data_IF_679001306247
#
_entry.id   IF_679001306247
#
_cell.length_a   1.000
_cell.length_b   1.000
_cell.length_c   1.000
_cell.angle_alpha   90.00
_cell.angle_beta   90.00
_cell.angle_gamma   90.00
#
_symmetry.space_group_name_H-M   'P 1'
#
loop_
_entity.id
_entity.type
_entity.pdbx_description
1 polymer ?
#
# COMPACT_ATOMS: atom_id res chain seq x y z
N UNK A 1 35.36 -1.39 -29.03
CA UNK A 1 35.63 -0.69 -29.94
C UNK A 1 34.70 0.12 -30.56
N UNK A 2 34.85 1.35 -30.73
CA UNK A 2 34.37 2.15 -31.40
C UNK A 2 33.40 3.33 -30.12
N UNK A 3 33.48 4.50 -30.29
CA UNK A 3 33.14 6.01 -29.48
C UNK A 3 32.61 6.65 -30.89
N UNK A 4 31.38 7.45 -30.54
CA UNK A 4 31.39 8.73 -30.90
C UNK A 4 30.12 9.24 -30.53
N UNK A 5 29.83 10.07 -29.68
CA UNK A 5 30.14 11.86 -30.04
C UNK A 5 29.00 12.86 -30.21
N UNK A 6 28.29 13.65 -29.90
CA UNK A 6 27.82 14.48 -30.32
C UNK A 6 27.35 15.25 -31.37
N UNK A 7 26.42 16.08 -31.33
CA UNK A 7 26.32 17.56 -31.94
C UNK A 7 24.51 18.37 -30.94
N UNK A 8 24.93 19.20 -30.23
CA UNK A 8 24.08 19.98 -29.90
C UNK A 8 23.85 20.65 -31.56
N UNK A 9 22.48 21.61 -31.88
CA UNK A 9 22.45 22.65 -33.00
C UNK A 9 21.12 23.25 -32.26
N UNK A 10 21.53 24.62 -32.11
CA UNK A 10 20.32 26.19 -31.71
C UNK A 10 20.01 26.45 -32.83
N UNK A 11 19.03 27.21 -33.14
CA UNK A 11 18.44 28.14 -34.49
C UNK A 11 17.40 29.28 -34.10
N UNK A 12 18.08 30.33 -33.72
CA UNK A 12 16.88 31.32 -33.87
C UNK A 12 16.59 32.19 -34.86
N UNK A 13 15.58 32.76 -34.71
CA UNK A 13 15.10 34.00 -35.34
C UNK A 13 13.48 33.66 -36.39
N UNK A 14 12.72 34.26 -36.10
CA UNK A 14 12.30 35.38 -37.17
C UNK A 14 10.99 36.19 -36.14
N UNK A 15 10.54 37.24 -36.39
CA UNK A 15 10.17 38.08 -35.65
C UNK A 15 9.12 39.07 -37.13
N UNK A 16 8.09 38.53 -37.26
CA UNK A 16 6.79 39.35 -38.37
C UNK A 16 5.85 40.18 -37.59
N UNK A 17 5.89 41.22 -37.93
CA UNK A 17 4.81 42.26 -37.44
C UNK A 17 3.34 42.37 -38.72
N UNK A 18 2.46 42.54 -37.70
CA UNK A 18 1.06 43.02 -38.17
C UNK A 18 0.45 43.67 -36.96
N UNK A 19 0.17 44.89 -37.33
CA UNK A 19 -0.78 45.42 -36.57
C UNK A 19 -2.21 45.63 -36.79
N UNK A 20 -3.36 45.44 -36.24
CA UNK A 20 -4.61 45.87 -36.48
C UNK A 20 -5.84 45.32 -35.71
N UNK A 21 -6.49 46.53 -35.12
CA UNK A 21 -7.99 46.56 -34.57
C UNK A 21 -8.06 45.74 -33.02
N UNK A 22 -8.97 46.90 -32.22
CA UNK A 22 -9.50 46.52 -31.24
C UNK A 22 -10.60 45.05 -31.04
N UNK A 23 -10.49 44.32 -31.20
CA UNK A 23 -12.07 43.28 -30.87
C UNK A 23 -12.02 42.53 -29.15
N UNK A 24 -12.81 43.58 -28.33
CA UNK A 24 -13.20 42.58 -27.06
C UNK A 24 -13.74 41.19 -27.25
N UNK A 25 -12.48 40.18 -27.20
CA UNK A 25 -12.15 39.06 -26.59
C UNK A 25 -13.08 38.05 -25.34
N UNK A 26 -14.67 38.39 -25.29
CA UNK A 26 -14.72 37.67 -24.23
C UNK A 26 -13.98 36.00 -23.89
N UNK A 27 -13.45 36.21 -22.71
CA UNK A 27 -12.97 35.29 -22.02
C UNK A 27 -13.53 33.29 -22.22
N UNK A 28 -13.58 32.85 -22.90
CA UNK A 28 -13.68 31.49 -23.37
C UNK A 28 -12.49 31.39 -23.93
N UNK A 29 -11.37 29.95 -23.46
CA UNK A 29 -10.98 29.43 -23.81
C UNK A 29 -8.91 29.56 -24.00
N UNK A 30 -8.39 30.37 -23.23
CA UNK A 30 -7.03 29.69 -23.38
C UNK A 30 -6.49 28.48 -23.33
N UNK A 31 -5.15 28.30 -24.00
CA UNK A 31 -4.92 26.45 -23.91
C UNK A 31 -4.33 26.26 -22.52
N UNK A 32 -3.90 27.25 -21.54
CA UNK A 32 -3.53 26.82 -20.72
C UNK A 32 -3.91 26.56 -19.20
N UNK A 33 -5.89 26.60 -19.70
CA UNK A 33 -6.67 25.72 -18.81
C UNK A 33 -6.16 24.47 -18.32
N UNK A 34 -6.43 23.56 -19.19
CA UNK A 34 -6.78 21.74 -18.82
C UNK A 34 -5.28 21.20 -18.46
N UNK A 35 -4.13 21.59 -18.62
CA UNK A 35 -2.50 21.17 -17.53
C UNK A 35 -2.80 21.95 -16.56
N UNK A 36 -3.21 23.28 -15.89
CA UNK A 36 -3.05 23.70 -14.70
C UNK A 36 -4.47 22.74 -13.95
N UNK A 37 -5.28 22.55 -14.66
CA UNK A 37 -6.48 22.70 -13.75
C UNK A 37 -6.14 20.82 -13.44
N UNK A 38 -5.73 19.92 -14.29
CA UNK A 38 -5.24 18.42 -14.02
C UNK A 38 -4.10 18.47 -13.16
N UNK A 39 -3.87 19.08 -13.05
CA UNK A 39 -2.17 19.44 -11.71
C UNK A 39 -3.13 19.98 -10.52
N UNK A 40 -3.93 20.49 -10.37
CA UNK A 40 -4.92 20.97 -9.01
C UNK A 40 -5.52 19.71 -8.71
N UNK A 41 -6.39 19.45 -9.77
CA UNK A 41 -7.01 17.72 -9.08
C UNK A 41 -6.01 16.55 -8.54
N UNK A 42 -5.15 16.54 -9.24
CA UNK A 42 -3.94 15.48 -8.93
C UNK A 42 -3.65 15.78 -7.36
N UNK A 43 -2.91 17.44 -6.95
CA UNK A 43 -2.51 17.85 -5.63
C UNK A 43 -4.07 17.70 -4.61
N UNK A 44 -4.89 17.32 -4.88
CA UNK A 44 -5.93 17.55 -4.58
C UNK A 44 -6.27 16.60 -3.64
N UNK A 45 -6.64 15.36 -4.62
CA UNK A 45 -6.65 14.31 -4.69
C UNK A 45 -5.53 13.47 -3.88
N UNK A 46 -4.19 13.55 -3.71
CA UNK A 46 -3.20 13.32 -3.19
C UNK A 46 -3.28 13.40 -1.87
N UNK A 47 -3.15 14.82 -1.70
CA UNK A 47 -3.58 15.46 -0.21
C UNK A 47 -4.92 14.61 0.47
N UNK A 48 -5.95 14.63 0.02
CA UNK A 48 -7.09 13.93 0.90
C UNK A 48 -6.61 12.13 1.29
N UNK A 49 -5.81 11.42 0.28
CA UNK A 49 -5.31 10.42 -0.02
C UNK A 49 -4.48 10.36 1.32
N UNK A 50 -3.65 11.39 1.39
CA UNK A 50 -2.33 11.71 2.56
C UNK A 50 -2.80 11.98 3.57
N UNK A 51 -4.19 12.63 4.35
CA UNK A 51 -5.17 12.81 5.11
C UNK A 51 -5.75 11.36 6.04
N UNK A 52 -6.60 10.91 4.79
CA UNK A 52 -7.44 9.82 4.83
C UNK A 52 -6.17 8.69 5.22
N UNK A 53 -4.61 8.36 4.84
CA UNK A 53 -4.13 7.20 4.90
C UNK A 53 -3.57 7.86 6.38
N UNK A 54 -3.19 8.75 7.08
CA UNK A 54 -2.62 9.51 8.34
C UNK A 54 -3.81 9.12 9.22
N UNK A 55 -5.27 9.02 8.87
CA UNK A 55 -6.50 9.10 9.59
C UNK A 55 -6.36 7.60 10.56
N UNK A 56 -6.29 6.60 9.35
CA UNK A 56 -6.35 5.46 9.07
C UNK A 56 -4.91 4.65 10.25
N UNK A 57 -4.04 5.63 9.98
CA UNK A 57 -2.43 4.96 10.72
C UNK A 57 -2.69 5.63 12.43
N UNK A 58 -3.75 6.60 12.59
CA UNK A 58 -3.37 6.76 13.82
C UNK A 58 -4.89 6.25 14.56
N UNK A 59 -6.11 5.67 13.72
CA UNK A 59 -7.04 4.63 14.36
C UNK A 59 -5.90 3.37 14.47
N UNK A 60 -5.50 2.63 13.48
CA UNK A 60 -4.55 1.20 13.51
C UNK A 60 -3.74 1.39 14.78
N UNK A 61 -2.84 2.67 15.07
CA UNK A 61 -1.85 2.30 15.76
C UNK A 61 -2.70 2.80 17.64
N UNK A 62 -3.71 3.40 17.84
CA UNK A 62 -4.99 3.51 18.92
C UNK A 62 -5.57 2.40 19.30
N UNK A 63 -6.03 1.64 18.32
CA UNK A 63 -6.50 0.90 18.30
C UNK A 63 -5.54 -0.63 18.90
N UNK A 64 -4.29 -0.79 18.48
CA UNK A 64 -3.15 -1.29 18.57
C UNK A 64 -2.59 -1.23 19.97
N UNK A 65 -2.40 -0.09 20.37
CA UNK A 65 -1.99 0.94 21.54
C UNK A 65 -3.26 -0.28 22.82
N UNK A 66 -4.46 0.03 22.67
CA UNK A 66 -5.16 -0.40 23.40
C UNK A 66 -5.42 -1.94 23.68
N UNK A 67 -5.14 -2.76 22.20
CA UNK A 67 -5.14 -4.23 22.83
C UNK A 67 -3.31 -4.54 23.34
N UNK A 68 -2.83 -3.88 23.17
CA UNK A 68 -1.02 -4.82 23.70
C UNK A 68 -0.65 -3.56 24.50
N UNK A 69 -1.22 -2.46 24.86
CA UNK A 69 -0.36 -1.40 25.90
C UNK A 69 0.85 -1.10 25.80
N UNK A 70 1.95 -0.75 26.40
CA UNK A 70 2.99 -0.23 25.89
C UNK A 70 3.82 -1.00 25.34
N UNK A 71 3.86 -2.33 25.15
CA UNK A 71 4.46 -3.77 24.08
C UNK A 71 4.13 -3.19 22.39
N UNK A 72 3.59 -2.15 22.28
CA UNK A 72 3.19 -1.01 20.91
C UNK A 72 4.70 -0.27 20.64
N UNK A 73 5.21 0.03 21.79
CA UNK A 73 6.23 0.75 22.05
C UNK A 73 7.63 0.38 22.05
N UNK A 74 8.13 -1.11 22.65
CA UNK A 74 8.55 -1.93 23.12
C UNK A 74 10.06 -1.62 22.62
N UNK A 75 10.07 -1.45 21.06
CA UNK A 75 11.38 -1.97 20.24
C UNK A 75 11.51 -0.53 19.72
N UNK A 76 10.16 0.33 19.50
CA UNK A 76 10.24 1.76 18.96
C UNK A 76 9.27 2.55 18.72
N UNK A 77 8.87 3.31 18.66
CA UNK A 77 7.26 4.09 18.46
C UNK A 77 7.47 4.07 16.76
N UNK A 78 6.06 3.33 16.09
CA UNK A 78 6.34 3.08 14.72
C UNK A 78 5.74 4.60 14.36
N UNK A 79 6.45 4.89 12.84
CA UNK A 79 5.79 5.95 12.10
C UNK A 79 5.64 5.56 10.73
N UNK A 80 4.23 6.92 10.09
CA UNK A 80 4.43 7.18 8.93
C UNK A 80 4.93 8.20 8.29
N UNK A 81 5.34 7.25 7.24
CA UNK A 81 6.27 8.08 5.97
C UNK A 81 5.81 8.51 4.55
N UNK A 82 5.39 9.46 4.67
CA UNK A 82 5.17 9.81 2.75
C UNK A 82 6.44 10.09 2.22
N UNK A 83 6.65 9.50 0.87
CA UNK A 83 7.37 9.88 0.17
C UNK A 83 7.28 10.02 -1.08
N UNK A 84 8.18 10.02 -2.06
CA UNK A 84 7.79 9.88 -3.67
C UNK A 84 7.86 9.10 -4.08
N UNK A 85 8.68 7.92 -4.01
CA UNK A 85 8.29 6.31 -4.06
C UNK A 85 9.26 5.67 -3.25
N UNK A 86 8.63 4.73 -2.90
CA UNK A 86 9.21 3.68 -1.91
C UNK A 86 10.44 3.16 -2.31
N UNK A 87 11.47 2.92 -1.82
CA UNK A 87 12.85 2.35 -2.03
C UNK A 87 13.73 1.26 -1.18
N UNK A 88 14.24 0.49 -1.85
CA UNK A 88 14.94 -0.24 -1.16
C UNK A 88 15.87 0.14 -0.06
N UNK A 89 16.53 1.67 -0.41
CA UNK A 89 17.06 1.92 0.81
C UNK A 89 16.46 2.51 1.95
N UNK A 90 15.17 2.47 1.98
CA UNK A 90 14.27 2.39 3.32
C UNK A 90 14.42 1.33 4.22
N UNK A 91 14.28 0.25 3.62
CA UNK A 91 14.30 -0.87 4.41
C UNK A 91 15.03 -1.85 4.32
N UNK A 92 16.17 -1.15 4.28
CA UNK A 92 17.88 -1.90 4.16
C UNK A 92 18.41 -3.04 2.61
N UNK A 93 17.71 -2.66 1.89
CA UNK A 93 17.83 -3.73 0.36
C UNK A 93 16.15 -4.55 0.50
N UNK A 94 15.31 -4.93 1.40
CA UNK A 94 14.41 -5.68 1.64
C UNK A 94 13.07 -4.99 0.90
N UNK A 95 12.92 -5.24 -0.08
CA UNK A 95 11.62 -4.92 -1.44
C UNK A 95 10.98 -5.50 -2.10
N UNK A 96 9.82 -5.11 -2.04
CA UNK A 96 8.68 -6.02 -3.00
C UNK A 96 7.40 -4.76 -2.55
N UNK A 97 7.24 -4.50 -3.52
CA UNK A 97 5.72 -3.45 -3.81
C UNK A 97 5.37 -2.53 -4.52
N UNK A 98 3.96 -2.50 -5.11
CA UNK A 98 3.32 -1.01 -5.35
C UNK A 98 2.92 -0.23 -4.51
N UNK A 99 2.78 -1.13 -3.30
CA UNK A 99 2.00 -0.31 -2.13
C UNK A 99 2.70 0.23 -1.17
N UNK A 100 2.06 0.79 0.12
CA UNK A 100 3.31 0.65 1.52
C UNK A 100 4.27 -0.21 2.06
N UNK A 101 5.00 0.29 2.76
CA UNK A 101 6.48 -1.16 2.74
C UNK A 101 6.34 -0.80 4.94
N UNK A 102 6.17 -1.64 5.29
CA UNK A 102 6.70 -1.21 6.73
C UNK A 102 8.28 -2.24 6.96
N UNK A 103 9.19 -1.63 7.40
CA UNK A 103 10.59 -1.30 7.55
C UNK A 103 10.74 -1.87 9.11
N UNK A 104 11.18 -2.95 9.50
CA UNK A 104 11.11 -3.25 11.05
C UNK A 104 13.02 -3.24 11.42
N UNK A 105 13.62 -2.74 10.72
CA UNK A 105 14.87 -1.98 11.59
C UNK A 105 14.79 -0.62 11.43
N UNK A 106 13.87 0.13 11.34
CA UNK A 106 13.67 1.03 11.85
C UNK A 106 12.07 1.66 12.14
N UNK A 107 11.49 0.98 12.25
CA UNK A 107 10.25 0.85 12.64
C UNK A 107 9.46 1.80 12.06
N UNK A 108 9.11 1.76 10.63
CA UNK A 108 8.60 2.93 9.55
C UNK A 108 8.10 2.67 8.62
N UNK A 109 6.65 2.49 8.44
CA UNK A 109 5.88 2.53 7.36
C UNK A 109 6.25 3.49 6.35
N UNK A 110 6.61 3.42 5.04
CA UNK A 110 6.83 4.16 3.69
C UNK A 110 5.81 3.85 2.85
N UNK A 111 5.10 4.66 2.64
CA UNK A 111 4.20 5.20 1.62
C UNK A 111 4.35 5.79 0.49
N UNK A 112 4.33 5.92 -0.60
CA UNK A 112 3.98 6.48 -2.01
C UNK A 112 2.65 7.02 -2.31
N UNK A 113 1.98 7.91 -1.63
CA UNK A 113 0.51 9.02 -2.33
C UNK A 113 0.81 9.02 -4.05
N UNK A 114 1.85 9.03 -4.58
CA UNK A 114 1.81 8.37 -6.30
C UNK A 114 1.09 7.27 -6.35
N UNK A 115 1.81 6.08 -5.72
CA UNK A 115 1.56 4.76 -5.66
C UNK A 115 0.23 4.64 -4.99
N UNK A 116 -0.72 4.94 -4.15
CA UNK A 116 -2.07 5.21 -4.26
C UNK A 116 -2.57 5.56 -4.72
N UNK A 117 -2.18 6.70 -4.84
CA UNK A 117 -3.51 6.96 -6.61
C UNK A 117 -3.39 6.11 -7.98
N UNK A 118 -2.55 5.66 -7.94
CA UNK A 118 -2.63 4.76 -9.10
C UNK A 118 -3.28 4.00 -8.94
N UNK A 119 -3.15 2.55 -7.66
CA UNK A 119 -3.44 1.70 -7.54
C UNK A 119 -5.21 2.36 -7.03
N UNK A 120 -5.38 3.69 -6.65
CA UNK A 120 -6.94 3.94 -6.15
C UNK A 120 -7.46 4.14 -7.83
N UNK A 121 -6.97 4.44 -8.84
CA UNK A 121 -7.48 4.39 -10.31
C UNK A 121 -7.26 2.92 -11.31
N UNK A 122 -6.47 2.15 -10.78
CA UNK A 122 -6.46 0.84 -11.29
C UNK A 122 -7.56 -0.46 -10.88
N UNK A 123 -7.93 0.08 -9.55
CA UNK A 123 -8.91 -0.90 -8.72
C UNK A 123 -9.78 -0.60 -8.39
N UNK A 124 -11.13 0.14 -9.49
CA UNK A 124 -11.94 0.34 -9.04
C UNK A 124 -13.09 -0.80 -8.09
N UNK A 125 -13.37 0.19 -6.96
CA UNK A 125 -14.03 -0.47 -5.69
C UNK A 125 -13.10 -0.57 -4.56
N UNK A 126 -11.91 -0.74 -4.73
CA UNK A 126 -10.93 -0.09 -3.41
C UNK A 126 -11.68 0.70 -2.17
N UNK A 127 -11.77 2.01 -2.50
CA UNK A 127 -12.11 3.31 -2.19
C UNK A 127 -11.42 3.41 -0.98
N UNK A 128 -11.81 4.40 0.24
CA UNK A 128 -10.61 5.23 1.01
C UNK A 128 -10.57 3.60 2.19
N UNK A 129 -11.74 2.70 2.38
CA UNK A 129 -11.53 1.90 3.47
C UNK A 129 -10.62 0.90 2.94
N UNK A 130 -10.57 0.33 1.46
CA UNK A 130 -9.32 -0.56 0.67
C UNK A 130 -7.65 0.13 1.14
N UNK A 131 -7.90 1.32 0.76
CA UNK A 131 -6.32 2.09 1.22
C UNK A 131 -5.98 2.22 2.36
N UNK A 132 -6.89 2.19 3.19
CA UNK A 132 -6.85 2.58 4.78
C UNK A 132 -6.04 0.90 5.32
N UNK A 133 -6.96 0.21 4.41
CA UNK A 133 -6.68 -1.13 4.80
C UNK A 133 -5.04 -2.07 4.65
N UNK A 134 -4.27 -1.12 4.06
CA UNK A 134 -2.77 -1.25 3.14
C UNK A 134 -2.23 -0.90 4.64
N UNK A 135 -2.51 0.70 5.04
CA UNK A 135 -1.78 1.12 5.69
C UNK A 135 -1.79 -0.05 7.40
N UNK A 136 -2.88 -0.22 8.05
CA UNK A 136 -3.14 -1.30 8.74
C UNK A 136 -2.79 -2.82 8.63
N UNK A 137 -2.59 -3.37 7.45
CA UNK A 137 -1.83 -4.31 6.84
C UNK A 137 -0.25 -3.99 7.40
N UNK A 138 0.48 -3.12 6.83
CA UNK A 138 1.98 -2.65 7.10
C UNK A 138 2.15 -2.32 8.80
N UNK A 139 1.19 -2.20 9.60
CA UNK A 139 0.87 -2.32 11.40
C UNK A 139 0.83 -3.22 11.60
N UNK A 140 0.27 -4.24 11.00
CA UNK A 140 0.36 -5.72 11.40
C UNK A 140 1.56 -6.79 11.17
N UNK A 141 2.79 -6.08 10.49
CA UNK A 141 3.78 -6.67 10.65
C UNK A 141 4.93 -6.10 11.61
N UNK A 142 4.41 -4.84 12.06
CA UNK A 142 4.42 -3.71 13.53
C UNK A 142 4.35 -4.77 14.34
N UNK A 143 3.29 -5.02 14.28
CA UNK A 143 2.28 -5.96 15.20
C UNK A 143 3.34 -7.61 15.61
N UNK A 144 3.78 -8.42 14.61
CA UNK A 144 4.15 -9.65 14.15
C UNK A 144 5.57 -8.99 14.83
N UNK A 145 6.43 -8.06 14.66
CA UNK A 145 7.78 -7.48 15.07
C UNK A 145 8.04 -7.51 16.56
N UNK A 146 6.75 -7.29 17.28
CA UNK A 146 6.62 -7.09 18.79
C UNK A 146 6.01 -8.31 19.20
N UNK A 147 5.37 -9.08 18.76
CA UNK A 147 5.25 -10.76 18.77
C UNK A 147 6.38 -11.57 18.95
N UNK A 148 7.11 -11.43 18.17
CA UNK A 148 8.43 -12.34 17.88
C UNK A 148 8.35 -13.03 16.49
N UNK A 149 7.47 -12.97 15.83
CA UNK A 149 7.03 -13.54 14.54
C UNK A 149 8.08 -13.34 13.60
N UNK A 150 8.90 -12.61 13.35
CA UNK A 150 10.51 -12.47 12.53
C UNK A 150 10.89 -13.42 12.95
N UNK A 151 11.36 -13.18 14.31
CA UNK A 151 12.57 -14.67 14.80
C UNK A 151 11.71 -16.10 14.82
N UNK A 152 10.39 -16.41 14.82
CA UNK A 152 10.05 -17.33 14.36
C UNK A 152 9.72 -17.86 12.69
N UNK A 153 9.61 -16.96 12.04
CA UNK A 153 9.93 -16.91 10.67
C UNK A 153 11.20 -17.33 10.49
N UNK A 154 12.30 -16.79 10.83
CA UNK A 154 13.38 -16.83 10.48
C UNK A 154 13.85 -18.69 11.19
N UNK A 155 13.29 -19.04 12.04
CA UNK A 155 13.82 -19.95 12.68
C UNK A 155 13.37 -21.37 11.84
N UNK A 156 11.82 -21.21 11.63
CA UNK A 156 11.24 -21.83 10.37
C UNK A 156 11.97 -22.09 9.41
N UNK A 157 12.12 -21.05 8.56
CA UNK A 157 12.67 -20.90 7.22
C UNK A 157 14.35 -21.34 7.45
N UNK A 158 14.61 -21.46 8.39
CA UNK A 158 16.61 -22.19 8.84
C UNK A 158 16.16 -23.85 8.82
N UNK A 159 14.75 -24.17 9.70
CA UNK A 159 14.32 -25.70 9.53
C UNK A 159 14.00 -26.11 8.60
N UNK A 160 13.47 -25.40 7.69
CA UNK A 160 12.83 -25.80 6.58
C UNK A 160 12.88 -25.06 5.41
N UNK A 161 14.11 -25.18 4.62
CA UNK A 161 14.24 -23.91 3.53
C UNK A 161 13.38 -24.26 2.63
N UNK A 162 13.23 -25.72 2.53
CA UNK A 162 12.57 -26.13 0.93
C UNK A 162 10.79 -25.41 1.19
N UNK A 163 10.37 -25.08 2.01
CA UNK A 163 9.33 -24.25 2.53
C UNK A 163 9.47 -22.53 2.60
N UNK A 164 10.55 -21.68 2.41
CA UNK A 164 10.17 -20.16 2.85
C UNK A 164 9.24 -19.81 2.09
N UNK A 165 9.34 -20.17 0.56
CA UNK A 165 7.93 -19.14 -0.22
C UNK A 165 6.74 -19.26 0.80
N UNK A 166 6.42 -20.57 1.62
CA UNK A 166 5.30 -21.04 2.16
C UNK A 166 4.81 -20.23 2.98
N UNK A 167 6.16 -20.33 3.93
CA UNK A 167 6.34 -19.21 5.35
C UNK A 167 6.24 -18.10 4.81
N UNK A 168 6.92 -17.48 3.99
CA UNK A 168 6.54 -16.03 3.98
C UNK A 168 5.42 -15.66 3.57
N UNK A 169 4.75 -16.26 2.70
CA UNK A 169 2.94 -16.38 2.15
C UNK A 169 2.29 -16.35 3.52
N UNK A 170 2.85 -17.32 4.65
CA UNK A 170 1.62 -17.06 5.55
C UNK A 170 2.45 -16.24 6.52
N UNK A 171 3.53 -15.65 6.67
CA UNK A 171 3.33 -14.64 7.20
C UNK A 171 2.67 -13.12 6.45
N UNK A 172 2.76 -13.14 5.10
CA UNK A 172 2.10 -11.79 4.84
C UNK A 172 0.17 -11.92 5.20
N UNK A 173 -0.04 -13.19 5.32
CA UNK A 173 -1.61 -13.50 5.26
C UNK A 173 -1.83 -13.26 7.20
N UNK A 174 -0.56 -13.82 7.67
CA UNK A 174 -0.63 -13.46 9.58
C UNK A 174 -0.78 -11.60 9.33
N UNK A 175 0.00 -10.75 8.71
CA UNK A 175 -0.58 -9.22 8.84
C UNK A 175 -1.95 -9.10 8.03
N UNK A 176 -2.27 -9.55 7.02
CA UNK A 176 -3.53 -9.49 6.81
C UNK A 176 -4.81 -10.19 8.16
N UNK A 177 -4.28 -10.77 8.44
CA UNK A 177 -5.42 -11.11 9.61
C UNK A 177 -5.58 -10.31 10.89
N UNK A 178 -4.21 -9.66 11.02
CA UNK A 178 -4.07 -8.85 12.26
C UNK A 178 -4.80 -7.26 11.84
N UNK A 179 -4.83 -7.08 10.27
CA UNK A 179 -5.86 -5.85 9.70
C UNK A 179 -7.18 -6.11 10.25
N UNK A 180 -7.69 -7.25 9.75
CA UNK A 180 -8.55 -7.23 10.19
C UNK A 180 -9.36 -7.45 11.48
N UNK A 181 -8.13 -7.87 12.51
CA UNK A 181 -8.60 -7.55 13.91
C UNK A 181 -8.80 -5.92 14.01
N UNK A 182 -8.08 -5.43 13.49
CA UNK A 182 -8.02 -3.87 13.94
C UNK A 182 -9.30 -3.53 13.41
N UNK A 183 -9.76 -3.74 11.92
CA UNK A 183 -11.06 -3.65 11.28
C UNK A 183 -12.12 -3.75 12.49
N UNK A 184 -12.18 -4.80 12.71
CA UNK A 184 -13.29 -5.39 14.10
C UNK A 184 -13.49 -4.25 15.54
N UNK A 185 -11.97 -3.85 15.68
CA UNK A 185 -12.16 -3.02 16.45
C UNK A 185 -12.28 -1.30 16.55
N UNK A 186 -11.75 -0.94 15.53
CA UNK A 186 -11.75 0.53 14.92
C UNK A 186 -13.29 1.21 15.10
N UNK A 187 -13.50 2.28 15.72
CA UNK A 187 -14.39 2.76 15.57
C UNK A 187 -15.34 3.25 14.74
N UNK A 188 -14.46 3.35 13.62
CA UNK A 188 -14.60 4.14 12.53
C UNK A 188 -15.11 2.57 11.16
N UNK A 189 -14.68 1.59 11.38
CA UNK A 189 -14.71 0.37 10.59
C UNK A 189 -15.62 -0.61 11.01
N UNK A 190 -15.60 -1.26 12.53
CA UNK A 190 -16.40 -2.16 13.02
C UNK A 190 -18.05 -1.90 12.88
N UNK A 191 -18.19 -0.61 12.96
CA UNK A 191 -19.75 -0.80 12.61
C UNK A 191 -20.48 -0.59 11.11
N UNK A 192 -19.40 -0.37 10.40
CA UNK A 192 -19.86 0.07 8.94
C UNK A 192 -19.25 -1.32 7.88
N UNK A 193 -20.64 -1.98 7.54
CA UNK A 193 -20.71 -3.04 6.41
C UNK A 193 -20.03 -2.60 5.34
N UNK A 194 -20.45 -1.62 4.80
CA UNK A 194 -19.98 -0.81 3.51
C UNK A 194 -18.24 -0.69 3.50
N UNK A 195 -17.55 -0.39 4.68
CA UNK A 195 -16.41 0.18 4.61
C UNK A 195 -15.81 -1.86 4.98
N UNK A 196 -16.38 -2.96 5.55
CA UNK A 196 -15.77 -3.65 5.71
C UNK A 196 -15.72 -4.15 4.07
N UNK A 197 -16.45 -4.40 3.34
CA UNK A 197 -17.27 -5.29 2.16
C UNK A 197 -16.14 -4.34 1.05
N UNK A 198 -16.00 -3.12 1.14
CA UNK A 198 -14.56 -2.17 0.30
C UNK A 198 -13.31 -2.74 0.76
N UNK A 199 -12.82 -3.29 1.91
CA UNK A 199 -11.81 -3.78 2.08
C UNK A 199 -11.38 -5.22 1.61
N UNK A 200 -12.25 -5.89 1.59
CA UNK A 200 -12.83 -7.73 1.61
C UNK A 200 -12.69 -7.29 -0.37
N UNK A 201 -13.33 -6.06 -1.02
CA UNK A 201 -13.41 -6.49 -2.23
C UNK A 201 -11.74 -6.18 -2.80
N UNK A 202 -11.14 -5.02 -1.47
CA UNK A 202 -9.81 -4.63 -2.01
C UNK A 202 -8.95 -5.84 -2.11
N UNK A 203 -8.61 -6.67 -1.07
CA UNK A 203 -8.19 -7.65 -0.43
C UNK A 203 -8.33 -9.04 -2.42
N UNK A 204 -9.18 -8.86 -2.19
CA UNK A 204 -9.82 -9.95 -3.87
C UNK A 204 -9.32 -9.20 -4.97
N UNK A 205 -9.53 -8.16 -5.23
CA UNK A 205 -8.80 -7.64 -6.51
C UNK A 205 -7.03 -7.48 -6.46
N UNK A 206 -6.34 -7.50 -5.00
CA UNK A 206 -4.86 -7.09 -4.80
C UNK A 206 -4.16 -8.85 -5.09
N UNK A 207 -4.98 -9.72 -4.49
CA UNK A 207 -4.56 -10.92 -4.51
C UNK A 207 -3.76 -11.42 -6.06
N UNK A 208 -2.09 -11.91 -5.38
CA UNK A 208 -1.33 -12.29 -7.07
C UNK A 208 -1.77 -13.02 -7.37
N UNK A 209 -3.06 -13.75 -7.58
CA UNK A 209 -3.84 -14.13 -8.73
C UNK A 209 -4.21 -13.98 -9.63
N UNK A 210 -4.98 -12.72 -8.85
CA UNK A 210 -5.79 -11.54 -9.59
C UNK A 210 -5.08 -10.42 -10.52
N UNK A 211 -3.87 -10.04 -9.91
CA UNK A 211 -3.22 -9.37 -10.79
C UNK A 211 -2.04 -9.78 -11.87
N UNK A 212 -1.90 -10.94 -11.88
CA UNK A 212 -1.15 -11.89 -12.53
C UNK A 212 -2.08 -11.74 -13.88
N UNK A 213 -3.23 -12.58 -13.55
CA UNK A 213 -4.79 -12.75 -14.68
C UNK A 213 -4.76 -11.33 -15.02
N UNK A 214 -5.15 -10.28 -14.36
CA UNK A 214 -5.32 -9.11 -14.70
C UNK A 214 -4.27 -8.07 -16.14
N UNK A 215 -2.91 -8.61 -16.14
CA UNK A 215 -1.44 -8.52 -16.56
C UNK A 215 -1.43 -9.60 -17.46
N UNK A 216 -2.72 -10.09 -18.13
CA UNK A 216 -2.60 -10.79 -19.29
C UNK A 216 -1.02 -12.26 -19.23
N UNK A 217 -0.94 -12.54 -18.12
CA UNK A 217 0.34 -13.55 -17.75
C UNK A 217 0.11 -14.84 -17.53
N UNK A 218 0.14 -15.87 -17.54
CA UNK A 218 -0.11 -17.11 -16.93
C UNK A 218 0.18 -16.96 -15.78
N UNK A 219 -0.92 -17.70 -14.74
CA UNK A 219 -0.68 -17.42 -13.33
C UNK A 219 0.61 -18.15 -13.14
N UNK A 220 1.38 -18.03 -12.39
CA UNK A 220 2.87 -18.94 -11.88
C UNK A 220 2.49 -18.45 -10.33
N UNK A 221 2.14 -19.49 -9.13
CA UNK A 221 1.89 -19.25 -7.96
C UNK A 221 3.83 -19.10 -7.22
N UNK A 222 4.63 -19.52 -7.75
CA UNK A 222 6.23 -19.72 -7.57
C UNK A 222 6.53 -17.83 -7.47
N UNK A 223 5.74 -17.18 -8.27
CA UNK A 223 6.14 -15.83 -8.05
C UNK A 223 4.90 -14.76 -6.76
N UNK A 224 4.18 -15.58 -6.25
CA UNK A 224 2.96 -15.05 -5.40
C UNK A 224 4.03 -14.50 -4.25
N UNK A 225 3.91 -13.32 -3.73
CA UNK A 225 4.16 -12.45 -2.55
C UNK A 225 3.65 -12.68 -1.43
N UNK A 226 2.23 -12.19 -1.59
CA UNK A 226 1.09 -11.66 -0.20
C UNK A 226 0.39 -12.99 -0.41
N UNK A 227 0.03 -13.77 -1.39
CA UNK A 227 -0.98 -14.95 -1.54
C UNK A 227 -2.05 -14.52 -2.49
N UNK A 228 -2.76 -15.60 -2.41
CA UNK A 228 -4.20 -15.34 -3.51
C UNK A 228 -5.25 -14.79 -3.06
N UNK A 229 -5.94 -14.28 -4.03
CA UNK A 229 -7.42 -13.47 -3.16
C UNK A 229 -8.03 -14.10 -2.25
N UNK A 230 -8.51 -15.61 -2.55
CA UNK A 230 -8.78 -16.40 -1.36
C UNK A 230 -8.39 -16.63 0.04
N UNK A 231 -7.07 -16.75 -0.16
CA UNK A 231 -6.54 -16.94 1.14
C UNK A 231 -6.18 -15.57 1.55
N UNK A 232 -6.05 -13.95 1.33
CA UNK A 232 -5.85 -12.85 1.40
C UNK A 232 -7.31 -12.38 2.46
N UNK A 233 -8.59 -12.95 1.46
CA UNK A 233 -10.24 -12.37 2.14
C UNK A 233 -9.90 -13.30 3.14
N UNK A 234 -9.75 -14.65 3.17
CA UNK A 234 -10.06 -15.96 4.61
C UNK A 234 -9.13 -15.28 5.52
N UNK A 235 -7.83 -14.72 5.74
CA UNK A 235 -7.17 -14.63 6.86
C UNK A 235 -7.74 -13.46 7.07
N UNK A 236 -7.70 -12.26 6.31
CA UNK A 236 -8.96 -11.18 7.01
C UNK A 236 -9.95 -11.07 7.54
N UNK A 237 -10.96 -11.86 6.62
CA UNK A 237 -11.95 -12.36 7.62
C UNK A 237 -11.97 -12.83 8.88
N UNK A 238 -10.66 -13.53 9.52
CA UNK A 238 -10.72 -14.58 10.61
C UNK A 238 -10.26 -13.48 11.38
N UNK A 239 -9.40 -12.30 11.05
CA UNK A 239 -9.13 -11.46 11.95
C UNK A 239 -10.35 -10.21 12.34
N UNK A 240 -11.07 -9.89 11.53
CA UNK A 240 -12.46 -9.20 11.64
C UNK A 240 -13.59 -10.20 11.92
N UNK A 241 -13.88 -11.44 12.38
CA UNK A 241 -14.74 -11.89 12.64
C UNK A 241 -14.24 -12.39 14.07
N UNK A 242 -12.99 -12.69 14.52
CA UNK A 242 -12.45 -13.03 16.00
C UNK A 242 -12.38 -12.11 16.86
N UNK A 243 -11.42 -10.83 16.06
CA UNK A 243 -11.43 -9.10 16.95
C UNK A 243 -10.51 -9.87 17.62
N UNK A 244 -9.47 -10.69 17.87
CA UNK A 244 -8.79 -11.26 18.87
C UNK A 244 -7.34 -11.78 17.81
N UNK A 245 -5.65 -11.03 18.43
CA UNK A 245 -4.50 -11.94 17.47
C UNK A 245 -3.99 -12.98 17.42
N UNK A 246 -4.74 -13.74 18.56
CA UNK A 246 -4.57 -15.02 18.64
C UNK A 246 -5.24 -15.88 17.97
N UNK A 247 -6.17 -15.56 17.36
CA UNK A 247 -6.70 -15.95 16.02
C UNK A 247 -5.76 -16.13 14.93
N UNK A 248 -4.96 -15.27 14.91
CA UNK A 248 -3.59 -15.07 13.49
C UNK A 248 -2.58 -15.62 13.68
N UNK A 249 -2.21 -17.01 14.09
CA UNK A 249 -1.32 -17.54 14.20
C UNK A 249 -1.67 -18.68 12.86
N UNK A 250 -1.32 -17.79 11.91
CA UNK A 250 -0.84 -18.24 10.33
C UNK A 250 -0.34 -19.34 10.16
N UNK A 251 1.28 -18.70 10.72
CA UNK A 251 2.58 -20.14 10.67
C UNK A 251 2.19 -21.15 11.11
N UNK A 252 1.41 -21.21 11.72
CA UNK A 252 1.06 -22.93 12.52
C UNK A 252 -0.25 -23.52 11.83
N UNK A 253 -0.99 -22.43 11.01
CA UNK A 253 -2.09 -23.15 10.36
C UNK A 253 -2.36 -24.13 9.19
N UNK A 254 -3.15 -25.15 9.05
CA UNK A 254 -2.86 -26.07 7.81
C UNK A 254 -3.02 -24.78 6.68
N UNK A 255 -3.02 -24.59 5.86
CA UNK A 255 -3.14 -23.72 4.78
C UNK A 255 -4.39 -24.83 3.43
N UNK A 256 -4.49 -26.20 4.04
CA UNK A 256 -5.48 -26.67 3.24
C UNK A 256 -6.61 -27.02 3.62
#
# INVERSE_FOLDING_TARGET
MAVCAAAALTVASAAAAFAGSNAEATPADLPGSTAARVQIDVQVQGARIKAMLSDAWADATATWSNLLGERIFQSDVPQLNFVPAVRASHCYGLYISAGPVYCSGNTTVFVSVTNMEDLARRLPGVGDAGLAFLVAHELGHHVQKINGRFRTLAALVRATPYHQRELALRFELEADCLAGVWASKSPKFAASEGARAAMIASLDAIGDDRIQTATGGKVDPSAYTHGTSAQRVRWFKEGLDRGNAEACDVLSANMF
#
